data_IF_673334383140
#
_entry.id   IF_673334383140
#
_cell.length_a   1.000
_cell.length_b   1.000
_cell.length_c   1.000
_cell.angle_alpha   90.00
_cell.angle_beta   90.00
_cell.angle_gamma   90.00
#
_symmetry.space_group_name_H-M   'P 1'
#
loop_
_entity.id
_entity.type
_entity.pdbx_description
1 polymer ?
#
# COMPACT_ATOMS: atom_id res chain seq x y z
N UNK A 1 20.09 7.94 -23.89
CA UNK A 1 18.07 7.52 -23.38
C UNK A 1 17.42 8.64 -23.13
N UNK A 2 16.59 8.42 -23.05
CA UNK A 2 15.24 9.45 -22.58
C UNK A 2 15.97 9.54 -20.96
N UNK A 3 15.72 10.50 -19.94
CA UNK A 3 16.35 10.47 -18.79
C UNK A 3 14.78 11.00 -17.98
N UNK A 4 14.12 9.47 -17.39
CA UNK A 4 12.99 9.85 -16.14
C UNK A 4 13.64 9.52 -15.06
N UNK A 5 13.42 10.89 -14.25
CA UNK A 5 13.07 11.33 -12.73
C UNK A 5 12.50 10.43 -11.62
N UNK A 6 12.40 9.57 -11.05
CA UNK A 6 11.61 8.93 -10.04
C UNK A 6 11.93 9.41 -8.63
N UNK A 7 10.89 10.57 -8.25
CA UNK A 7 10.76 11.33 -7.04
C UNK A 7 10.20 10.70 -6.00
N UNK A 8 10.31 10.71 -4.59
CA UNK A 8 9.47 9.91 -3.87
C UNK A 8 10.44 10.72 -2.18
N UNK A 9 9.57 10.17 -1.49
CA UNK A 9 9.86 10.35 -0.10
C UNK A 9 9.37 9.54 0.57
N UNK A 10 10.58 8.03 0.26
CA UNK A 10 10.77 6.43 0.68
C UNK A 10 11.78 6.41 0.77
N UNK A 11 12.24 4.96 1.37
CA UNK A 11 13.44 4.76 1.42
C UNK A 11 13.10 3.46 -0.04
N UNK A 12 13.95 3.94 -1.16
CA UNK A 12 13.82 2.98 -2.39
C UNK A 12 13.74 1.72 -2.48
N UNK A 13 15.06 1.26 -1.53
CA UNK A 13 15.37 -0.20 -1.63
C UNK A 13 14.48 -1.02 -1.01
N UNK A 14 13.41 -0.33 0.01
CA UNK A 14 12.41 -1.37 0.79
C UNK A 14 11.10 -1.00 0.20
N UNK A 15 10.73 -0.01 -0.92
CA UNK A 15 9.54 0.55 -1.05
C UNK A 15 9.63 -0.49 -2.58
N UNK A 16 8.68 -1.76 -2.30
CA UNK A 16 8.20 -2.28 -3.34
C UNK A 16 7.61 -1.85 -4.37
N UNK A 17 6.94 -1.23 -4.00
CA UNK A 17 6.14 -0.21 -5.15
C UNK A 17 7.16 0.41 -6.41
N UNK A 18 8.17 1.04 -5.77
CA UNK A 18 9.05 2.53 -5.99
C UNK A 18 10.20 1.13 -6.85
N UNK A 19 10.64 0.03 -6.35
CA UNK A 19 11.22 -0.82 -6.94
C UNK A 19 10.91 -1.68 -8.43
N UNK A 20 9.82 -2.10 -8.43
CA UNK A 20 8.72 -2.18 -9.69
C UNK A 20 8.74 -1.20 -10.82
N UNK A 21 8.27 0.30 -10.11
CA UNK A 21 8.94 1.48 -11.10
C UNK A 21 10.45 1.37 -11.57
N UNK A 22 11.14 1.53 -10.73
CA UNK A 22 12.82 1.06 -11.31
C UNK A 22 12.84 0.39 -12.63
N UNK A 23 12.37 -1.02 -12.01
CA UNK A 23 13.02 -1.91 -13.13
C UNK A 23 11.84 -2.05 -14.12
N UNK A 24 10.54 -1.23 -14.07
CA UNK A 24 9.80 -1.11 -15.57
C UNK A 24 10.32 -0.48 -16.62
N UNK A 25 11.27 0.92 -16.20
CA UNK A 25 11.56 1.64 -16.93
C UNK A 25 13.46 1.29 -17.06
N UNK A 26 14.11 1.02 -16.29
CA UNK A 26 15.16 0.68 -16.60
C UNK A 26 16.29 0.30 -17.83
N UNK A 27 15.52 -0.77 -18.56
CA UNK A 27 15.60 -1.42 -19.99
C UNK A 27 15.49 -0.29 -21.10
N UNK A 28 14.43 0.86 -21.22
CA UNK A 28 13.73 1.91 -22.06
C UNK A 28 14.39 3.29 -22.00
N UNK A 29 14.68 3.55 -19.90
CA UNK A 29 15.17 5.18 -20.05
C UNK A 29 16.52 5.10 -18.87
N UNK A 30 17.63 6.08 -19.24
CA UNK A 30 17.73 6.56 -17.97
C UNK A 30 17.34 7.17 -17.03
N UNK A 31 16.83 5.81 -15.89
CA UNK A 31 16.88 6.38 -14.75
C UNK A 31 17.33 7.05 -13.46
N UNK A 32 17.03 8.53 -13.31
CA UNK A 32 17.04 9.05 -12.25
C UNK A 32 16.76 8.59 -11.13
N UNK A 33 16.58 8.41 -9.47
CA UNK A 33 15.96 8.30 -8.46
C UNK A 33 16.21 9.41 -7.49
N UNK A 34 15.11 9.78 -6.95
CA UNK A 34 15.60 11.19 -6.06
C UNK A 34 14.76 10.45 -4.65
N UNK A 35 15.23 10.10 -3.68
CA UNK A 35 14.35 9.58 -2.19
C UNK A 35 15.55 9.28 -1.05
N UNK A 36 14.98 7.98 -0.05
CA UNK A 36 15.88 7.65 1.14
C UNK A 36 16.72 6.51 1.17
N UNK A 37 17.79 6.79 1.51
CA UNK A 37 18.51 4.91 1.46
C UNK A 37 19.82 5.10 0.87
N UNK A 38 20.12 4.01 -0.02
CA UNK A 38 21.63 3.62 -0.41
C UNK A 38 20.65 3.65 -2.25
N UNK A 39 21.55 3.72 -3.14
CA UNK A 39 21.28 3.40 -4.74
C UNK A 39 20.76 2.48 -5.07
N UNK A 40 19.25 2.48 -5.63
CA UNK A 40 18.92 1.37 -6.08
C UNK A 40 19.30 0.59 -7.38
N UNK A 41 18.81 -0.81 -7.52
CA UNK A 41 19.29 -1.21 -8.62
C UNK A 41 18.73 -0.68 -9.99
N UNK A 42 18.92 -0.55 -10.51
CA UNK A 42 18.49 -0.79 -12.45
C UNK A 42 18.60 1.19 -12.30
N UNK A 43 19.01 2.08 -11.32
CA UNK A 43 18.79 3.31 -11.73
C UNK A 43 20.79 3.69 -11.81
N UNK A 44 20.78 4.56 -13.10
CA UNK A 44 21.88 5.31 -13.59
C UNK A 44 22.36 6.07 -12.47
N UNK A 45 21.68 6.88 -11.40
CA UNK A 45 21.50 8.14 -10.39
C UNK A 45 20.53 8.19 -9.60
N UNK A 46 21.52 8.24 -8.58
CA UNK A 46 20.64 8.54 -7.17
C UNK A 46 21.18 9.65 -6.52
N UNK A 47 20.01 10.27 -6.34
CA UNK A 47 19.97 11.75 -5.53
C UNK A 47 19.44 11.27 -3.86
N UNK A 48 19.94 11.59 -2.94
CA UNK A 48 19.38 11.32 -1.41
C UNK A 48 18.96 12.76 -1.04
N UNK A 49 17.69 12.70 -0.97
CA UNK A 49 16.41 13.13 -0.35
C UNK A 49 16.93 13.35 1.11
N UNK A 50 16.44 14.64 1.25
CA UNK A 50 16.79 14.98 2.95
C UNK A 50 15.93 14.36 4.13
N UNK A 51 16.32 13.70 4.83
CA UNK A 51 15.26 12.93 5.77
C UNK A 51 14.02 14.21 6.61
N UNK A 52 12.95 14.01 6.86
CA UNK A 52 12.12 14.39 7.66
C UNK A 52 12.45 15.40 9.18
N UNK A 53 12.42 16.56 9.47
CA UNK A 53 13.47 16.59 10.98
C UNK A 53 12.81 16.00 11.90
N UNK A 54 13.39 15.57 12.78
CA UNK A 54 12.94 14.85 14.23
C UNK A 54 12.80 15.84 15.34
N UNK A 55 12.60 15.43 16.74
CA UNK A 55 12.66 15.75 18.10
C UNK A 55 11.90 17.46 17.96
N UNK A 56 12.56 18.36 18.76
CA UNK A 56 12.22 19.44 18.88
C UNK A 56 12.25 20.43 17.39
N UNK A 57 12.99 20.13 16.47
CA UNK A 57 12.45 20.52 15.31
C UNK A 57 11.33 20.27 14.83
N UNK A 58 11.05 18.91 14.77
CA UNK A 58 9.33 18.45 14.07
C UNK A 58 8.36 19.24 14.83
N UNK A 59 8.48 19.37 16.18
CA UNK A 59 7.45 19.55 17.78
C UNK A 59 7.32 20.81 16.80
N UNK A 60 8.18 21.75 16.69
CA UNK A 60 8.43 23.22 16.41
C UNK A 60 7.22 23.71 15.06
N UNK A 61 7.92 22.11 13.91
CA UNK A 61 7.20 22.91 12.48
C UNK A 61 6.01 22.03 12.64
N UNK A 62 5.30 21.01 13.80
CA UNK A 62 4.02 20.99 13.58
C UNK A 62 3.41 22.11 14.23
N UNK A 63 3.66 22.66 15.28
CA UNK A 63 3.32 23.97 16.20
C UNK A 63 2.79 25.08 14.33
N UNK A 64 4.15 25.36 13.92
CA UNK A 64 3.61 26.53 12.70
C UNK A 64 2.72 25.95 12.18
N UNK A 65 2.73 24.99 11.21
CA UNK A 65 2.07 24.61 10.49
C UNK A 65 0.34 24.48 10.91
N UNK A 66 0.02 23.85 11.67
CA UNK A 66 -0.80 24.09 12.84
C UNK A 66 -1.49 25.22 12.66
N UNK A 67 -1.23 26.39 12.72
CA UNK A 67 -1.40 27.82 12.36
C UNK A 67 -1.91 27.77 11.14
N UNK A 68 -1.23 27.12 10.44
CA UNK A 68 -1.26 28.10 8.86
C UNK A 68 -1.83 27.48 8.18
N UNK A 69 -2.53 26.19 8.81
CA UNK A 69 -3.68 25.17 8.47
C UNK A 69 -4.99 25.78 8.85
N UNK A 70 -5.08 25.85 9.91
CA UNK A 70 -5.73 27.08 10.38
C UNK A 70 -6.41 28.19 9.83
N UNK A 71 -5.61 29.03 9.58
CA UNK A 71 -5.86 30.45 8.63
C UNK A 71 -5.95 29.65 7.42
N UNK A 72 -5.95 28.53 6.80
CA UNK A 72 -5.87 28.08 5.63
C UNK A 72 -4.73 28.52 4.55
N UNK A 73 -3.42 29.30 5.14
CA UNK A 73 -2.73 29.88 4.40
C UNK A 73 -1.53 28.62 3.99
N UNK A 74 -2.20 27.77 3.26
CA UNK A 74 -1.25 26.54 3.08
C UNK A 74 -0.42 26.45 1.70
N UNK A 75 0.04 27.52 0.85
CA UNK A 75 0.35 28.20 -0.15
C UNK A 75 1.93 28.41 0.49
N UNK A 76 1.82 29.21 1.71
CA UNK A 76 2.90 29.58 3.02
C UNK A 76 3.38 28.59 3.17
N UNK A 77 2.54 27.83 4.53
CA UNK A 77 2.95 26.21 4.91
C UNK A 77 4.02 25.30 3.77
N UNK A 78 3.29 25.09 2.83
CA UNK A 78 3.98 24.69 1.48
C UNK A 78 5.61 24.94 1.48
N UNK A 79 5.46 26.70 1.31
CA UNK A 79 6.66 27.47 0.55
C UNK A 79 7.89 27.31 1.81
N UNK A 80 7.18 27.36 3.51
CA UNK A 80 7.76 27.78 4.29
C UNK A 80 8.54 26.14 4.93
N UNK A 81 8.10 25.02 4.21
CA UNK A 81 8.27 23.72 4.72
C UNK A 81 10.23 23.40 4.23
N UNK A 82 10.58 23.01 5.62
CA UNK A 82 12.26 23.34 5.24
C UNK A 82 12.49 21.33 4.61
N UNK A 83 11.58 20.70 4.67
CA UNK A 83 11.81 19.60 4.10
C UNK A 83 11.90 19.74 2.49
N UNK A 84 10.46 20.27 1.90
CA UNK A 84 10.67 21.03 0.66
C UNK A 84 11.87 21.72 -0.17
N UNK A 85 11.86 22.62 0.94
CA UNK A 85 12.89 23.67 0.40
C UNK A 85 14.31 22.70 0.32
N UNK A 86 14.54 21.57 1.08
CA UNK A 86 15.93 21.39 1.60
C UNK A 86 16.06 19.81 0.16
N UNK A 87 14.77 19.35 -0.23
CA UNK A 87 14.81 18.33 -1.23
C UNK A 87 15.01 19.47 -2.89
N UNK A 88 14.23 20.86 -3.27
CA UNK A 88 14.18 21.60 -4.24
C UNK A 88 15.90 22.15 -4.31
N UNK A 89 16.75 21.84 -2.96
CA UNK A 89 18.45 22.30 -3.25
C UNK A 89 19.14 21.45 -4.07
N UNK A 90 18.83 19.79 -3.03
CA UNK A 90 19.22 18.79 -3.40
C UNK A 90 18.74 18.28 -5.31
N UNK A 91 17.57 19.12 -5.69
CA UNK A 91 17.02 18.73 -7.19
C UNK A 91 17.43 19.88 -8.01
N UNK A 92 18.43 20.45 -7.46
CA UNK A 92 19.13 21.80 -8.61
C UNK A 92 20.01 21.36 -9.21
N UNK A 93 19.86 21.83 -10.61
CA UNK A 93 20.28 21.44 -11.36
C UNK A 93 19.82 19.66 -12.14
N UNK A 94 19.01 18.98 -11.54
CA UNK A 94 18.74 17.95 -12.09
C UNK A 94 17.96 18.23 -13.31
N UNK A 95 18.67 17.46 -14.55
CA UNK A 95 18.26 17.30 -16.00
C UNK A 95 17.04 16.20 -16.29
N UNK A 96 16.05 16.32 -16.13
CA UNK A 96 15.22 15.30 -16.80
C UNK A 96 14.21 15.35 -18.16
N UNK A 97 13.75 14.81 -19.02
CA UNK A 97 12.98 14.71 -19.81
C UNK A 97 11.16 14.68 -19.41
N UNK A 98 11.26 13.64 -18.45
CA UNK A 98 9.90 13.29 -17.97
C UNK A 98 10.18 13.38 -16.32
N UNK A 99 9.06 13.18 -15.65
CA UNK A 99 9.28 13.20 -14.07
C UNK A 99 8.38 12.23 -13.91
N UNK A 100 8.10 10.71 -12.77
CA UNK A 100 7.31 10.34 -12.30
C UNK A 100 7.66 10.83 -10.66
N UNK A 101 6.48 11.17 -10.45
CA UNK A 101 6.48 11.74 -8.75
C UNK A 101 5.78 11.03 -7.65
N UNK A 102 6.43 10.26 -7.00
CA UNK A 102 5.76 9.42 -6.08
C UNK A 102 5.30 10.19 -5.13
N UNK A 103 3.55 10.62 -4.95
CA UNK A 103 2.54 10.75 -3.47
C UNK A 103 2.67 12.57 -3.57
N UNK A 104 1.75 13.09 -3.33
CA UNK A 104 1.66 14.36 -3.13
C UNK A 104 2.68 15.71 -2.85
N UNK A 105 3.64 14.70 -1.57
CA UNK A 105 5.02 15.90 -1.58
C UNK A 105 5.52 15.53 -2.46
N UNK A 106 5.96 14.68 -3.41
CA UNK A 106 6.85 14.85 -4.75
C UNK A 106 6.47 15.61 -5.79
N UNK A 107 5.17 15.65 -6.08
CA UNK A 107 4.42 16.37 -7.46
C UNK A 107 4.92 17.46 -7.32
N UNK A 108 5.31 19.03 -6.35
CA UNK A 108 5.53 20.13 -6.19
C UNK A 108 6.98 19.80 -6.67
N UNK A 109 8.11 19.38 -6.49
CA UNK A 109 9.09 19.43 -6.98
C UNK A 109 9.34 18.93 -8.59
N UNK A 110 8.64 18.34 -8.96
CA UNK A 110 8.65 17.80 -10.39
C UNK A 110 8.28 18.97 -11.06
N UNK A 111 7.25 19.89 -10.84
CA UNK A 111 7.73 21.71 -11.93
C UNK A 111 8.25 22.55 -11.52
N UNK A 112 9.65 21.85 -10.83
CA UNK A 112 10.42 22.56 -10.53
C UNK A 112 11.74 22.40 -11.85
N UNK A 113 11.61 21.10 -12.26
CA UNK A 113 11.99 20.29 -13.23
C UNK A 113 11.82 20.66 -14.85
N UNK A 114 10.33 20.09 -15.47
CA UNK A 114 9.78 19.87 -16.23
C UNK A 114 8.34 20.92 -16.50
N UNK A 115 7.88 21.00 -17.32
CA UNK A 115 6.57 21.26 -17.60
C UNK A 115 5.69 20.33 -16.86
N UNK A 116 4.22 20.60 -16.18
CA UNK A 116 3.12 19.76 -16.35
C UNK A 116 2.87 18.91 -17.51
N UNK A 117 3.04 18.53 -18.56
CA UNK A 117 2.76 17.86 -19.70
C UNK A 117 3.70 16.97 -19.52
N UNK A 118 4.98 16.76 -18.92
CA UNK A 118 6.03 15.98 -18.54
C UNK A 118 6.05 15.39 -17.08
N UNK A 119 5.10 15.23 -16.74
CA UNK A 119 4.75 14.94 -15.43
C UNK A 119 4.04 13.74 -14.90
N UNK A 120 4.35 12.43 -14.51
CA UNK A 120 3.17 11.58 -13.85
C UNK A 120 2.98 11.49 -12.59
N UNK A 121 2.16 11.51 -11.96
CA UNK A 121 2.41 11.48 -10.48
C UNK A 121 1.34 9.61 -10.02
N UNK A 122 2.28 9.45 -9.31
CA UNK A 122 1.39 8.43 -8.87
C UNK A 122 1.07 7.76 -7.26
N UNK A 123 -0.27 8.48 -6.78
CA UNK A 123 -0.55 8.19 -5.78
C UNK A 123 -1.22 6.69 -4.86
N UNK A 124 -0.25 6.84 -3.91
CA UNK A 124 -0.56 5.14 -3.40
C UNK A 124 -1.53 5.00 -1.81
N UNK A 125 -1.90 6.24 -1.55
CA UNK A 125 -2.64 6.24 -0.70
C UNK A 125 -4.17 7.37 -1.13
N UNK A 126 -5.68 7.48 -0.23
CA UNK A 126 -6.34 8.87 -0.85
C UNK A 126 -5.63 9.60 0.49
N UNK A 127 -4.71 10.89 -0.02
CA UNK A 127 -3.89 11.31 0.64
C UNK A 127 -5.26 12.48 1.65
N UNK A 128 -6.46 12.90 0.79
CA UNK A 128 -7.17 14.14 1.95
C UNK A 128 -7.73 13.24 2.85
N UNK A 129 -7.51 12.27 3.08
CA UNK A 129 -8.30 11.31 3.88
C UNK A 129 -7.26 10.25 4.84
N UNK A 130 -6.64 10.86 4.84
CA UNK A 130 -5.49 9.73 5.60
C UNK A 130 -5.56 9.24 6.77
N UNK A 131 -5.52 10.45 7.41
CA UNK A 131 -5.67 9.87 9.08
C UNK A 131 -7.79 10.24 9.74
N UNK A 132 -8.23 10.47 8.27
CA UNK A 132 -9.47 11.53 8.78
C UNK A 132 -10.47 10.78 10.57
N UNK A 133 -9.94 9.35 10.73
CA UNK A 133 -10.12 8.94 11.84
C UNK A 133 -10.02 9.73 13.02
N UNK A 134 -9.09 10.58 12.81
CA UNK A 134 -8.26 11.84 14.06
C UNK A 134 -8.83 13.25 13.34
N UNK A 135 -9.74 13.60 14.45
CA UNK A 135 -10.76 15.45 13.87
C UNK A 135 -9.73 16.43 13.79
N UNK A 136 -8.32 16.26 14.31
CA UNK A 136 -7.74 17.38 14.78
C UNK A 136 -6.60 17.36 12.98
N UNK A 137 -6.62 16.47 13.00
CA UNK A 137 -5.95 15.72 11.29
C UNK A 137 -7.26 15.98 10.18
N UNK A 138 -8.40 15.77 10.12
CA UNK A 138 -9.54 15.60 9.05
C UNK A 138 -9.60 17.32 9.26
N UNK A 139 -9.63 17.97 9.89
CA UNK A 139 -9.99 19.25 10.21
C UNK A 139 -8.78 20.03 9.24
N UNK A 140 -7.70 19.74 9.26
CA UNK A 140 -6.63 20.90 9.51
C UNK A 140 -5.75 20.23 8.13
N UNK A 141 -5.18 18.78 8.83
CA UNK A 141 -4.22 18.42 7.32
C UNK A 141 -4.71 17.69 6.25
N UNK A 142 -5.84 17.34 5.97
CA UNK A 142 -6.92 16.96 5.32
C UNK A 142 -7.00 17.49 4.18
N UNK A 143 -7.83 19.06 4.45
CA UNK A 143 -8.18 20.18 3.57
C UNK A 143 -6.66 20.33 2.89
N UNK A 144 -5.50 20.54 3.61
CA UNK A 144 -3.71 21.40 2.79
C UNK A 144 -3.71 19.64 1.95
N UNK A 145 -3.76 18.41 1.98
CA UNK A 145 -3.81 17.46 1.24
C UNK A 145 -4.10 17.54 0.04
N UNK A 146 -5.65 17.73 0.31
CA UNK A 146 -6.94 18.43 -0.88
C UNK A 146 -5.95 19.37 -1.64
N UNK A 147 -5.69 20.60 -1.01
CA UNK A 147 -5.33 21.54 -1.42
C UNK A 147 -3.76 21.41 -2.61
N UNK A 148 -3.18 20.12 -1.83
CA UNK A 148 -1.68 19.52 -2.52
C UNK A 148 -2.29 18.98 -4.64
N UNK A 149 -3.22 18.00 -3.47
CA UNK A 149 -4.09 17.13 -5.13
C UNK A 149 -4.33 18.43 -6.17
N UNK A 150 -5.03 19.11 -5.67
CA UNK A 150 -5.65 20.12 -6.65
C UNK A 150 -4.69 21.03 -7.75
N UNK A 151 -3.77 21.15 -6.58
CA UNK A 151 -2.87 22.49 -7.30
C UNK A 151 -1.81 21.55 -7.94
N UNK A 152 -1.05 20.34 -7.54
CA UNK A 152 -0.09 19.53 -8.06
C UNK A 152 -0.28 18.26 -8.34
N UNK A 153 -0.93 17.45 -7.99
CA UNK A 153 -1.19 16.12 -8.86
C UNK A 153 -2.65 16.34 -9.93
N UNK A 154 -3.55 16.99 -9.76
CA UNK A 154 -4.36 17.34 -10.95
C UNK A 154 -4.11 18.11 -11.99
N UNK A 155 -3.03 19.03 -12.14
CA UNK A 155 -2.12 19.32 -13.39
C UNK A 155 -1.31 18.18 -13.78
N UNK A 156 -0.82 17.50 -13.55
CA UNK A 156 -0.36 16.32 -14.18
C UNK A 156 -0.73 16.28 -15.21
N UNK A 157 -0.15 15.63 -16.53
CA UNK A 157 -0.18 14.77 -17.54
C UNK A 157 -1.24 13.30 -17.41
N UNK A 158 -0.88 12.47 -16.81
CA UNK A 158 -1.72 11.86 -16.20
C UNK A 158 -0.98 11.46 -14.64
N UNK A 159 -1.93 10.44 -14.25
CA UNK A 159 -1.86 10.02 -12.57
C UNK A 159 -2.05 8.15 -12.96
N UNK A 160 -1.94 8.19 -11.32
CA UNK A 160 -2.36 6.41 -11.22
C UNK A 160 -2.63 6.46 -9.76
N UNK A 161 -3.39 5.06 -9.20
CA UNK A 161 -3.56 5.30 -7.80
C UNK A 161 -3.54 3.59 -7.84
N UNK A 162 -3.83 3.18 -6.53
CA UNK A 162 -3.55 1.64 -6.30
C UNK A 162 -4.64 0.98 -6.35
N UNK A 163 -6.47 2.07 -5.89
CA UNK A 163 -7.62 0.99 -6.10
C UNK A 163 -8.25 2.01 -6.70
N UNK A 164 -9.83 1.36 -7.60
CA UNK A 164 -10.73 1.60 -8.07
C UNK A 164 -11.12 2.69 -7.42
N UNK A 165 -11.59 2.61 -6.13
CA UNK A 165 -12.56 3.02 -4.82
C UNK A 165 -11.70 4.33 -4.47
N UNK A 166 -10.17 4.27 -4.78
CA UNK A 166 -9.49 5.73 -4.12
C UNK A 166 -9.72 6.34 -5.45
N UNK A 167 -9.60 5.82 -6.80
CA UNK A 167 -9.63 7.14 -8.03
C UNK A 167 -10.95 7.51 -8.07
N UNK A 168 -11.91 6.56 -7.70
CA UNK A 168 -13.50 7.49 -7.38
C UNK A 168 -12.93 8.68 -6.62
N UNK A 169 -12.54 8.99 -5.66
CA UNK A 169 -12.13 9.52 -4.72
C UNK A 169 -11.60 10.71 -5.03
N UNK A 170 -11.13 10.50 -5.92
CA UNK A 170 -9.79 11.98 -6.42
C UNK A 170 -10.70 12.57 -7.48
N UNK A 171 -11.52 12.14 -8.13
CA UNK A 171 -12.77 13.05 -8.92
C UNK A 171 -12.73 14.17 -8.37
N UNK A 172 -13.29 13.94 -6.89
CA UNK A 172 -14.06 15.32 -6.04
C UNK A 172 -12.42 16.28 -6.15
N UNK A 173 -11.35 15.71 -6.49
CA UNK A 173 -9.96 16.74 -6.74
C UNK A 173 -9.86 17.19 -8.27
N UNK A 174 -10.61 16.78 -9.10
CA UNK A 174 -10.42 17.45 -10.60
C UNK A 174 -8.83 16.30 -10.87
N UNK A 175 -8.90 14.99 -10.26
CA UNK A 175 -8.14 14.09 -10.88
C UNK A 175 -8.67 12.51 -11.08
N UNK A 176 -8.43 12.26 -12.51
CA UNK A 176 -8.87 10.99 -12.88
C UNK A 176 -7.51 9.74 -13.23
N UNK A 177 -7.09 9.35 -11.73
CA UNK A 177 -5.87 8.15 -12.07
C UNK A 177 -6.55 7.32 -12.59
N UNK A 178 -5.50 6.28 -13.24
CA UNK A 178 -5.91 4.89 -13.60
C UNK A 178 -5.17 4.41 -12.67
N UNK A 179 -5.83 2.74 -12.45
CA UNK A 179 -5.62 1.63 -11.85
C UNK A 179 -4.24 1.23 -11.82
N UNK A 180 -3.24 1.00 -10.99
CA UNK A 180 -1.99 0.35 -11.08
C UNK A 180 -2.25 -0.25 -9.41
N UNK A 181 -2.09 -1.52 -9.31
CA UNK A 181 -2.82 -1.87 -7.80
C UNK A 181 -1.16 -2.32 -7.39
N UNK A 182 -1.17 -2.61 -5.81
CA UNK A 182 0.27 -3.11 -5.31
C UNK A 182 0.55 -4.47 -5.46
N UNK A 183 0.02 -5.31 -6.18
CA UNK A 183 0.20 -6.29 -7.04
C UNK A 183 1.78 -6.97 -6.81
N UNK A 184 1.84 -8.08 -6.44
CA UNK A 184 2.85 -9.08 -6.49
C UNK A 184 3.77 -9.31 -7.68
N UNK A 185 4.71 -10.11 -7.83
CA UNK A 185 5.24 -10.57 -8.66
C UNK A 185 4.13 -11.71 -9.13
N UNK A 186 4.35 -12.24 -10.59
CA UNK A 186 3.76 -13.44 -10.64
C UNK A 186 4.25 -15.18 -10.51
N UNK A 187 4.19 -15.24 -9.30
CA UNK A 187 4.78 -16.71 -9.11
C UNK A 187 3.92 -18.08 -9.86
N UNK A 188 4.68 -18.53 -10.29
CA UNK A 188 4.54 -19.94 -11.58
C UNK A 188 5.00 -21.13 -10.43
N UNK A 189 3.46 -21.37 -9.43
CA UNK A 189 3.21 -22.27 -8.86
C UNK A 189 1.97 -23.28 -8.66
N UNK A 190 1.88 -24.22 -8.63
CA UNK A 190 0.60 -25.18 -8.38
C UNK A 190 -0.25 -24.97 -7.30
N UNK A 191 -1.33 -25.08 -7.48
CA UNK A 191 -2.81 -25.16 -6.10
C UNK A 191 -2.26 -26.75 -5.49
N UNK A 192 -2.13 -25.85 -4.27
CA UNK A 192 -1.80 -26.97 -2.94
C UNK A 192 -3.28 -27.62 -2.92
N UNK A 193 -3.26 -28.38 -2.34
CA UNK A 193 -4.66 -29.29 -1.65
C UNK A 193 -4.52 -28.71 -0.36
N UNK A 194 -6.38 -28.11 -0.02
CA UNK A 194 -6.89 -28.02 1.56
C UNK A 194 -5.87 -29.11 2.89
N UNK A 195 -5.31 -28.60 3.84
CA UNK A 195 -4.90 -28.91 4.83
C UNK A 195 -6.55 -29.50 5.69
N UNK A 196 -6.11 -30.67 6.28
CA UNK A 196 -6.77 -30.76 7.40
C UNK A 196 -6.24 -30.55 9.11
N UNK A 197 -6.40 -29.89 9.62
CA UNK A 197 -6.99 -28.82 9.30
C UNK A 197 -6.51 -28.07 8.90
N UNK A 198 -8.04 -27.28 8.43
CA UNK A 198 -7.21 -26.04 7.49
C UNK A 198 -6.90 -24.79 7.96
N UNK A 199 -5.94 -24.22 7.36
CA UNK A 199 -4.80 -23.53 7.24
C UNK A 199 -4.45 -22.02 7.27
N UNK A 200 -4.80 -21.39 8.26
CA UNK A 200 -5.07 -19.31 7.64
C UNK A 200 -3.82 -19.14 8.07
N UNK A 201 -3.70 -18.14 7.26
CA UNK A 201 -2.13 -17.09 7.30
C UNK A 201 -2.40 -15.74 7.43
N UNK A 202 -1.92 -14.88 8.63
CA UNK A 202 -1.93 -13.29 8.38
C UNK A 202 -0.27 -13.13 8.33
N UNK A 203 0.13 -11.88 7.39
CA UNK A 203 1.12 -11.67 7.65
C UNK A 203 1.33 -9.86 7.82
N UNK A 204 2.29 -9.31 8.64
CA UNK A 204 2.24 -7.95 8.42
C UNK A 204 2.62 -7.53 9.75
N UNK A 205 2.59 -5.62 10.05
CA UNK A 205 3.31 -4.75 10.59
C UNK A 205 2.24 -4.91 11.86
N UNK A 206 2.37 -5.37 13.20
CA UNK A 206 1.91 -5.33 14.54
C UNK A 206 1.93 -3.74 15.05
N UNK A 207 0.40 -3.54 14.49
CA UNK A 207 0.07 -2.29 15.14
C UNK A 207 -1.09 -2.20 15.51
N UNK A 208 -1.21 -2.07 16.40
CA UNK A 208 -2.52 -2.02 17.96
C UNK A 208 -3.87 -1.60 17.04
N UNK A 209 -3.83 -0.11 16.34
CA UNK A 209 -4.96 -0.25 15.26
C UNK A 209 -5.50 -0.56 14.22
N UNK A 210 -4.75 -1.89 14.21
CA UNK A 210 -4.85 -2.73 13.05
C UNK A 210 -5.74 -4.34 13.57
N UNK A 211 -6.06 -3.99 14.95
CA UNK A 211 -6.87 -5.20 16.08
C UNK A 211 -6.68 -6.23 15.57
N UNK A 212 -5.44 -7.39 15.45
CA UNK A 212 -5.31 -8.22 14.87
C UNK A 212 -5.92 -9.65 15.54
N UNK A 213 -5.78 -9.27 17.18
CA UNK A 213 -6.63 -10.08 18.23
C UNK A 213 -7.98 -10.77 17.57
N UNK A 214 -8.83 -9.78 16.71
CA UNK A 214 -10.02 -9.75 16.06
C UNK A 214 -10.11 -11.73 15.20
N UNK A 215 -8.98 -11.82 14.76
CA UNK A 215 -8.82 -12.82 13.54
C UNK A 215 -8.68 -14.20 15.03
N UNK A 216 -7.26 -13.68 15.86
CA UNK A 216 -7.71 -14.68 16.85
C UNK A 216 -8.75 -15.42 17.62
N UNK A 217 -9.40 -14.16 18.21
CA UNK A 217 -11.09 -14.53 18.87
C UNK A 217 -11.91 -14.94 17.99
N UNK A 218 -11.70 -14.44 16.40
CA UNK A 218 -12.41 -15.33 15.68
C UNK A 218 -12.02 -16.63 15.60
N UNK A 219 -10.85 -17.22 15.72
CA UNK A 219 -10.81 -19.07 15.98
C UNK A 219 -10.77 -19.25 16.90
N UNK A 220 -10.79 -18.61 18.08
CA UNK A 220 -10.95 -19.30 19.14
C UNK A 220 -12.81 -19.35 19.86
N UNK A 221 -13.33 -18.50 18.77
CA UNK A 221 -14.81 -18.39 19.01
C UNK A 221 -15.75 -19.16 18.12
N UNK A 222 -14.91 -20.29 17.10
CA UNK A 222 -15.18 -20.84 15.81
C UNK A 222 -15.47 -22.58 15.97
N UNK A 223 -16.03 -23.30 15.53
CA UNK A 223 -16.04 -24.84 15.88
C UNK A 223 -16.04 -25.30 14.78
N UNK A 224 -14.97 -24.59 13.70
CA UNK A 224 -14.47 -24.77 12.50
C UNK A 224 -12.76 -25.93 12.49
N UNK A 225 -12.29 -27.18 12.05
CA UNK A 225 -11.60 -27.31 12.88
C UNK A 225 -9.84 -26.34 11.47
N UNK A 226 -9.72 -25.31 12.42
CA UNK A 226 -8.91 -24.58 11.53
C UNK A 226 -7.79 -24.12 12.39
N UNK A 227 -6.42 -23.67 12.05
CA UNK A 227 -5.10 -23.37 12.50
C UNK A 227 -4.94 -21.78 12.02
N UNK A 228 -4.93 -21.11 13.12
CA UNK A 228 -4.26 -19.53 12.40
C UNK A 228 -2.60 -19.84 12.90
N UNK A 229 -1.55 -19.07 11.97
CA UNK A 229 -0.57 -18.76 12.06
C UNK A 229 -0.50 -17.24 11.51
N UNK A 230 -0.09 -15.95 12.51
CA UNK A 230 0.38 -14.73 11.84
C UNK A 230 1.78 -14.31 12.01
N UNK A 231 2.30 -14.39 11.16
CA UNK A 231 3.53 -13.51 10.62
C UNK A 231 3.81 -12.13 11.21
N UNK A 232 4.19 -11.66 12.06
CA UNK A 232 4.16 -10.55 12.29
C UNK A 232 5.96 -9.45 12.52
N UNK A 233 5.80 -8.13 11.56
CA UNK A 233 6.95 -7.30 11.76
C UNK A 233 6.72 -6.87 13.43
N UNK A 234 7.97 -6.35 14.03
CA UNK A 234 7.71 -6.29 15.07
C UNK A 234 7.69 -4.04 15.34
N UNK A 235 6.97 -4.18 14.74
CA UNK A 235 6.23 -2.66 14.94
C UNK A 235 5.97 -1.82 16.41
N UNK A 236 5.31 -2.72 17.06
CA UNK A 236 5.31 -2.30 18.63
C UNK A 236 5.15 -3.80 19.28
N UNK A 237 6.73 -4.05 19.98
CA UNK A 237 6.78 -5.18 20.95
C UNK A 237 5.88 -5.27 21.85
N UNK A 238 5.12 -4.35 22.45
CA UNK A 238 4.04 -4.79 23.51
C UNK A 238 3.53 -5.21 23.43
N UNK A 239 2.33 -4.97 22.15
CA UNK A 239 1.26 -5.53 21.12
C UNK A 239 1.72 -7.16 21.07
N UNK A 240 3.04 -7.34 20.36
CA UNK A 240 2.88 -8.57 20.16
C UNK A 240 3.02 -9.63 21.31
N UNK A 241 3.43 -9.16 22.50
CA UNK A 241 3.84 -10.03 23.59
C UNK A 241 2.58 -10.05 24.38
N UNK A 242 1.42 -9.13 23.88
CA UNK A 242 -0.22 -9.53 24.59
C UNK A 242 -0.93 -10.28 22.74
N UNK A 243 -0.33 -10.55 22.38
CA UNK A 243 -1.37 -11.42 20.97
C UNK A 243 -0.10 -12.51 21.31
N UNK A 244 1.00 -13.07 21.62
CA UNK A 244 1.35 -13.75 21.79
C UNK A 244 1.25 -15.01 23.06
N UNK A 245 0.69 -13.76 23.98
CA UNK A 245 0.51 -14.10 25.31
C UNK A 245 -1.43 -14.93 25.48
N UNK A 246 -2.13 -14.39 24.62
CA UNK A 246 -3.38 -14.76 23.91
C UNK A 246 -3.55 -16.14 23.02
N UNK A 247 -2.12 -16.28 22.02
CA UNK A 247 -1.95 -17.13 21.50
C UNK A 247 -1.77 -18.67 21.97
N UNK A 248 -1.00 -18.28 23.08
CA UNK A 248 -0.62 -19.59 24.12
C UNK A 248 -1.63 -20.34 24.84
N UNK A 249 -2.20 -19.75 24.80
CA UNK A 249 -4.00 -20.25 25.43
C UNK A 249 -4.51 -21.06 24.22
N UNK A 250 -4.22 -20.80 23.22
CA UNK A 250 -5.35 -21.36 22.59
C UNK A 250 -4.21 -22.74 21.12
N UNK A 251 -4.73 -24.42 21.16
CA UNK A 251 -3.59 -24.84 20.99
C UNK A 251 -3.76 -24.91 18.70
N UNK A 252 -4.52 -24.26 18.41
CA UNK A 252 -4.36 -23.77 17.07
C UNK A 252 -4.45 -23.00 16.13
N UNK A 253 -3.59 -21.71 17.42
CA UNK A 253 -2.97 -20.37 16.93
C UNK A 253 -1.37 -20.27 17.31
N UNK A 254 -0.86 -19.55 16.32
CA UNK A 254 0.58 -19.19 16.47
C UNK A 254 0.73 -18.03 15.96
N UNK A 255 1.60 -16.82 16.45
CA UNK A 255 2.55 -15.62 16.24
C UNK A 255 3.80 -16.26 16.67
N UNK A 256 4.27 -15.54 15.30
CA UNK A 256 5.81 -16.30 14.87
C UNK A 256 6.36 -14.62 14.41
N UNK A 257 6.82 -14.74 14.49
CA UNK A 257 8.36 -13.27 13.76
C UNK A 257 7.88 -13.61 12.03
N UNK A 258 8.27 -11.93 11.84
CA UNK A 258 8.22 -11.64 10.19
C UNK A 258 9.07 -12.68 9.27
N UNK A 259 8.65 -12.98 7.89
CA UNK A 259 9.33 -14.02 7.21
C UNK A 259 10.32 -12.65 6.14
N UNK A 260 11.29 -13.06 6.09
CA UNK A 260 11.82 -12.44 5.24
C UNK A 260 11.17 -12.30 3.72
N UNK A 261 11.28 -11.23 2.89
CA UNK A 261 10.64 -11.12 1.84
C UNK A 261 10.29 -12.01 0.59
N UNK A 262 11.74 -12.75 -0.08
CA UNK A 262 12.02 -13.21 -0.74
C UNK A 262 11.83 -15.07 -0.40
N UNK A 263 11.28 -14.91 1.21
CA UNK A 263 10.85 -15.99 1.23
C UNK A 263 9.37 -15.66 1.80
N UNK A 264 8.25 -14.79 1.62
CA UNK A 264 7.46 -14.91 1.82
C UNK A 264 6.33 -15.50 1.04
N UNK A 265 6.22 -16.14 -0.23
CA UNK A 265 5.12 -16.63 -0.77
C UNK A 265 5.14 -18.11 -0.62
N UNK A 266 6.74 -18.47 -1.10
CA UNK A 266 6.84 -19.63 -0.39
C UNK A 266 6.44 -20.52 1.05
N UNK A 267 6.71 -19.33 1.99
CA UNK A 267 5.52 -19.47 3.34
C UNK A 267 4.00 -19.56 3.41
N UNK A 268 3.81 -18.71 2.90
CA UNK A 268 1.95 -18.47 2.38
C UNK A 268 1.28 -19.60 1.76
N UNK A 269 2.49 -20.34 0.74
CA UNK A 269 1.55 -21.53 -0.02
C UNK A 269 1.46 -22.38 0.75
N UNK A 270 2.26 -22.63 1.98
CA UNK A 270 1.90 -23.80 2.63
C UNK A 270 0.65 -23.86 3.87
N UNK A 271 -0.13 -22.44 3.14
CA UNK A 271 -1.15 -22.52 3.71
C UNK A 271 -2.84 -22.45 3.06
N UNK A 272 -3.89 -22.14 3.41
CA UNK A 272 -5.29 -22.65 2.53
C UNK A 272 -5.74 -21.09 2.27
N UNK A 273 -5.61 -20.15 3.30
CA UNK A 273 -6.64 -19.12 3.31
C UNK A 273 -5.62 -18.30 3.97
N UNK A 274 -5.46 -16.94 3.41
CA UNK A 274 -4.94 -15.64 3.73
C UNK A 274 -6.19 -14.78 4.11
N UNK A 275 -5.69 -14.35 5.80
CA UNK A 275 -7.02 -13.56 6.58
C UNK A 275 -6.26 -12.18 6.85
N UNK A 276 -7.32 -11.47 6.13
CA UNK A 276 -6.86 -10.12 6.70
C UNK A 276 -8.37 -9.43 7.18
N UNK A 277 -8.10 -8.88 8.84
CA UNK A 277 -9.90 -8.47 8.81
C UNK A 277 -9.03 -6.67 9.57
N UNK A 278 -9.20 -6.03 8.39
CA UNK A 278 -8.68 -4.31 9.02
C UNK A 278 -9.94 -3.89 9.51
N UNK A 279 -10.18 -2.76 10.15
CA UNK A 279 -11.14 -2.35 10.84
C UNK A 279 -11.33 -0.95 9.68
N UNK A 280 -12.54 -0.36 9.51
CA UNK A 280 -12.52 0.35 8.78
C UNK A 280 -12.74 2.16 9.46
N UNK A 281 -11.32 2.04 10.01
CA UNK A 281 -11.59 3.19 11.32
C UNK A 281 -11.49 4.56 10.25
N UNK A 282 -10.55 4.58 9.03
CA UNK A 282 -10.51 5.61 8.08
C UNK A 282 -10.62 5.77 7.23
N UNK A 283 -10.46 6.84 6.23
CA UNK A 283 -10.91 6.31 5.16
C UNK A 283 -10.06 5.63 3.98
N UNK A 284 -8.77 5.53 4.45
CA UNK A 284 -7.69 4.69 3.50
C UNK A 284 -8.28 3.36 4.25
N UNK A 285 -8.30 3.38 5.40
CA UNK A 285 -8.56 1.23 5.99
C UNK A 285 -10.08 0.87 4.99
N UNK A 286 -10.62 2.20 5.06
CA UNK A 286 -12.19 1.71 3.86
C UNK A 286 -11.63 1.21 2.44
N UNK A 287 -11.15 1.88 2.37
CA UNK A 287 -10.18 1.64 0.91
C UNK A 287 -9.17 0.85 0.76
N UNK A 288 -8.40 0.47 1.25
CA UNK A 288 -7.53 -0.36 1.43
C UNK A 288 -7.43 -1.62 0.59
N UNK A 289 -6.25 -1.66 -0.02
CA UNK A 289 -5.49 -2.80 -1.19
C UNK A 289 -4.83 -2.88 -0.95
N UNK A 290 -4.12 -3.52 0.22
CA UNK A 290 -2.80 -3.82 0.80
C UNK A 290 -1.76 -5.08 0.02
N UNK A 291 -0.49 -4.73 -0.31
CA UNK A 291 0.36 -5.60 -0.91
C UNK A 291 0.23 -7.30 -0.29
N UNK A 292 -0.06 -7.27 0.87
CA UNK A 292 -0.65 -8.51 1.56
C UNK A 292 -1.69 -9.45 0.67
N UNK A 293 -2.46 -8.55 -0.11
CA UNK A 293 -3.85 -9.50 -0.43
C UNK A 293 -3.54 -9.89 -2.31
N UNK A 294 -2.75 -9.17 -2.47
CA UNK A 294 -1.87 -9.75 -4.16
C UNK A 294 -0.76 -11.11 -3.17
N UNK A 295 -0.56 -10.59 -2.35
CA UNK A 295 0.67 -11.90 -1.91
C UNK A 295 -0.48 -13.17 -1.67
N UNK A 296 -1.55 -13.52 -0.84
CA UNK A 296 -2.32 -14.73 -1.05
C UNK A 296 -2.58 -14.90 -2.30
N UNK A 297 -2.97 -14.03 -3.32
CA UNK A 297 -3.30 -14.36 -4.45
C UNK A 297 -1.97 -15.37 -5.13
N UNK A 298 -1.04 -14.69 -5.10
CA UNK A 298 0.28 -15.10 -5.68
C UNK A 298 0.64 -16.68 -4.90
N UNK A 299 0.35 -16.96 -3.86
CA UNK A 299 0.62 -18.07 -3.37
C UNK A 299 -0.57 -19.27 -3.44
N UNK A 300 -1.73 -18.69 -4.07
CA UNK A 300 -2.72 -19.68 -4.50
C UNK A 300 -3.79 -19.91 -3.24
N UNK A 301 -3.84 -19.05 -2.30
CA UNK A 301 -4.62 -18.91 -0.71
C UNK A 301 -5.96 -18.54 -1.60
N UNK A 302 -7.15 -19.06 -0.69
CA UNK A 302 -8.17 -18.19 -1.09
C UNK A 302 -7.81 -17.05 -0.35
N UNK A 303 -9.49 -16.18 0.33
CA UNK A 303 -9.21 -14.81 1.03
C UNK A 303 -9.75 -14.69 2.00
N UNK A 304 -10.25 -14.32 3.27
CA UNK A 304 -11.00 -14.11 3.78
C UNK A 304 -10.98 -12.32 4.69
N UNK A 305 -11.69 -11.63 3.88
CA UNK A 305 -11.36 -10.24 4.51
C UNK A 305 -12.68 -9.80 4.87
N UNK A 306 -12.80 -8.47 5.73
CA UNK A 306 -13.19 -7.27 6.30
C UNK A 306 -13.96 -6.85 5.16
N UNK A 307 -15.36 -6.45 5.48
CA UNK A 307 -16.16 -5.66 4.62
C UNK A 307 -15.53 -4.50 3.84
N UNK A 308 -14.61 -4.42 3.66
CA UNK A 308 -13.87 -2.75 3.43
C UNK A 308 -14.20 -3.08 1.37
N UNK A 309 -14.26 -2.07 0.71
CA UNK A 309 -14.79 -1.52 -0.25
C UNK A 309 -13.81 -2.55 -1.08
N UNK A 310 -12.87 -2.03 -1.23
CA UNK A 310 -11.51 -2.58 -2.56
C UNK A 310 -11.59 -4.12 -2.14
N UNK A 311 -11.11 -4.75 -1.31
CA UNK A 311 -10.76 -6.12 -1.04
C UNK A 311 -12.03 -6.34 -1.13
N UNK A 312 -13.05 -6.40 -0.60
CA UNK A 312 -14.57 -7.32 -0.42
C UNK A 312 -15.25 -6.73 -2.17
N UNK A 313 -15.03 -6.21 -2.52
CA UNK A 313 -15.10 -5.71 -4.32
C UNK A 313 -14.58 -7.02 -5.33
N UNK A 314 -13.01 -7.00 -4.77
CA UNK A 314 -12.04 -8.11 -5.43
C UNK A 314 -12.67 -9.64 -5.32
N UNK A 315 -12.25 -9.40 -4.29
CA UNK A 315 -12.93 -11.00 -3.26
C UNK A 315 -13.97 -11.80 -3.91
N UNK A 316 -15.24 -11.23 -4.14
CA UNK A 316 -16.35 -11.46 -4.28
C UNK A 316 -16.58 -11.51 -5.62
N UNK A 317 -16.24 -10.46 -6.70
CA UNK A 317 -15.86 -10.11 -8.32
C UNK A 317 -14.85 -11.78 -8.50
N UNK A 318 -14.26 -11.90 -8.34
CA UNK A 318 -13.39 -12.94 -9.00
C UNK A 318 -13.14 -14.43 -7.95
N UNK A 319 -14.50 -14.16 -6.97
CA UNK A 319 -15.00 -15.68 -6.46
C UNK A 319 -13.60 -16.75 -5.27
N UNK A 320 -12.44 -16.05 -4.71
CA UNK A 320 -11.39 -16.60 -4.46
C UNK A 320 -11.34 -16.32 -2.84
N UNK A 321 -12.31 -16.10 -2.48
CA UNK A 321 -12.57 -15.73 -0.74
C UNK A 321 -14.36 -15.66 -0.60
N UNK A 322 -13.90 -15.09 0.67
CA UNK A 322 -15.12 -14.96 1.47
C UNK A 322 -14.85 -13.48 2.45
N UNK A 323 -15.73 -12.92 2.66
CA UNK A 323 -16.41 -11.35 3.26
C UNK A 323 -17.03 -11.74 4.17
N UNK A 324 -16.21 -10.99 5.67
CA UNK A 324 -16.71 -11.26 6.85
C UNK A 324 -17.99 -10.12 6.68
N UNK A 325 -19.38 -10.44 7.62
CA UNK A 325 -20.75 -9.40 7.56
C UNK A 325 -19.99 -8.37 8.43
N UNK A 326 -18.94 -8.45 9.40
CA UNK A 326 -18.44 -7.11 9.90
C UNK A 326 -17.01 -7.71 10.31
N UNK A 327 -16.39 -6.61 11.23
CA UNK A 327 -15.11 -6.54 12.17
C UNK A 327 -14.91 -6.70 13.04
N UNK A 328 -15.82 -7.80 13.65
CA UNK A 328 -16.06 -8.66 15.07
C UNK A 328 -15.64 -9.91 15.09
N UNK A 329 -14.72 -10.88 16.02
CA UNK A 329 -14.38 -11.91 16.27
C UNK A 329 -15.88 -12.73 15.95
N UNK A 330 -16.80 -12.49 15.58
CA UNK A 330 -17.67 -13.14 15.95
C UNK A 330 -18.33 -13.19 14.17
N UNK A 331 -17.74 -11.74 13.56
CA UNK A 331 -18.14 -11.99 11.92
C UNK A 331 -16.87 -12.94 11.72
N UNK A 332 -15.93 -13.16 12.12
CA UNK A 332 -14.58 -14.20 11.34
C UNK A 332 -15.03 -15.56 12.11
N UNK A 333 -15.46 -15.81 13.23
CA UNK A 333 -16.26 -17.01 13.28
C UNK A 333 -17.02 -17.71 12.73
N UNK A 334 -18.06 -16.89 12.12
CA UNK A 334 -19.25 -17.21 11.58
C UNK A 334 -18.95 -17.44 10.19
N UNK A 335 -18.20 -16.87 9.30
CA UNK A 335 -17.40 -17.63 8.10
C UNK A 335 -16.36 -18.49 8.41
N UNK A 336 -16.06 -18.77 9.30
CA UNK A 336 -14.87 -19.98 9.69
C UNK A 336 -15.88 -20.73 9.75
N UNK A 337 -16.56 -21.34 10.77
CA UNK A 337 -18.09 -21.91 11.18
C UNK A 337 -18.59 -23.00 9.66
N UNK A 338 -19.00 -21.86 8.76
CA UNK A 338 -19.74 -22.70 7.15
C UNK A 338 -18.21 -22.68 6.26
N UNK A 339 -17.06 -23.02 6.33
CA UNK A 339 -15.94 -23.51 5.38
C UNK A 339 -16.53 -24.74 5.24
N UNK A 340 -15.96 -25.23 3.91
CA UNK A 340 -15.88 -26.90 3.66
C UNK A 340 -14.66 -26.84 2.56
N UNK A 341 -13.85 -28.03 2.66
CA UNK A 341 -12.77 -27.95 2.02
C UNK A 341 -12.83 -27.80 0.85
N UNK A 342 -13.96 -28.29 -0.22
CA UNK A 342 -14.65 -28.33 -1.22
C UNK A 342 -14.38 -26.66 -1.58
N UNK A 343 -15.47 -25.69 -0.83
CA UNK A 343 -14.97 -24.12 -0.97
C UNK A 343 -13.68 -23.80 -1.27
N UNK A 344 -13.02 -23.74 -0.14
CA UNK A 344 -11.35 -23.51 0.14
C UNK A 344 -10.88 -24.05 -1.31
N UNK A 345 -11.03 -25.28 -1.92
CA UNK A 345 -10.14 -25.71 -2.91
C UNK A 345 -10.94 -25.09 -3.89
N UNK A 346 -12.13 -24.34 -4.32
CA UNK A 346 -12.72 -23.46 -5.25
C UNK A 346 -12.03 -22.33 -5.24
N UNK A 347 -12.10 -21.59 -4.05
CA UNK A 347 -10.97 -20.61 -4.10
C UNK A 347 -10.00 -20.82 -4.42
N UNK A 348 -8.88 -21.35 -4.07
CA UNK A 348 -7.73 -21.84 -4.42
C UNK A 348 -7.43 -21.43 -5.87
N UNK A 349 -8.35 -22.74 -6.30
CA UNK A 349 -8.47 -22.59 -8.13
C UNK A 349 -8.77 -21.06 -8.75
N UNK A 350 -9.84 -20.03 -7.83
CA UNK A 350 -10.21 -19.16 -8.34
C UNK A 350 -9.28 -18.30 -8.77
N UNK A 351 -8.22 -17.74 -7.56
CA UNK A 351 -7.05 -17.36 -7.35
C UNK A 351 -6.02 -17.49 -8.29
N UNK A 352 -5.97 -19.04 -8.46
CA UNK A 352 -4.88 -19.06 -9.28
C UNK A 352 -5.47 -18.77 -10.70
N UNK A 353 -6.90 -18.90 -11.19
CA UNK A 353 -7.05 -18.21 -12.60
C UNK A 353 -6.52 -17.15 -12.61
N UNK A 354 -7.18 -16.00 -11.79
CA UNK A 354 -6.45 -14.95 -11.64
C UNK A 354 -5.04 -14.05 -11.25
N UNK A 355 -4.00 -15.06 -11.26
CA UNK A 355 -3.10 -14.80 -10.19
C UNK A 355 -1.94 -14.03 -11.80
N UNK A 356 -2.27 -14.29 -12.43
CA UNK A 356 -1.27 -13.58 -14.13
C UNK A 356 -2.13 -12.10 -13.92
N UNK A 357 -3.41 -11.80 -13.71
CA UNK A 357 -4.05 -10.66 -13.84
C UNK A 357 -3.73 -10.17 -12.61
N UNK A 358 -3.67 -10.28 -11.91
CA UNK A 358 -3.18 -9.31 -10.84
C UNK A 358 -2.04 -9.82 -10.10
N UNK A 359 -1.01 -9.55 -11.12
CA UNK A 359 0.49 -9.78 -10.78
C UNK A 359 1.18 -8.17 -11.57
N UNK A 360 1.99 -8.10 -10.50
CA UNK A 360 3.02 -6.60 -11.63
C UNK A 360 3.33 -6.43 -12.54
N UNK A 361 3.39 -7.60 -12.99
CA UNK A 361 3.96 -7.91 -14.73
C UNK A 361 2.86 -7.29 -15.78
N UNK A 362 1.49 -7.39 -15.03
CA UNK A 362 -0.17 -7.20 -15.68
C UNK A 362 0.20 -5.47 -15.67
N UNK A 363 0.34 -5.17 -14.67
CA UNK A 363 0.19 -3.78 -14.02
C UNK A 363 1.17 -2.77 -14.29
N UNK A 364 2.11 -2.93 -14.91
CA UNK A 364 3.58 -2.18 -14.86
C UNK A 364 3.06 -1.51 -16.48
N UNK A 365 2.41 -2.19 -17.01
CA UNK A 365 2.13 -1.86 -18.44
C UNK A 365 1.28 -0.77 -18.31
N UNK A 366 0.31 -0.18 -17.40
CA UNK A 366 -0.45 1.00 -17.46
C UNK A 366 0.11 2.09 -17.07
N UNK A 367 1.64 2.06 -16.20
CA UNK A 367 2.82 3.37 -16.08
C UNK A 367 3.58 3.23 -17.48
N UNK A 368 3.91 1.85 -18.26
CA UNK A 368 4.86 2.48 -19.05
C UNK A 368 4.14 2.85 -20.03
N UNK A 369 3.12 2.48 -20.35
CA UNK A 369 2.13 3.53 -21.41
C UNK A 369 2.02 4.78 -20.98
N UNK A 370 1.75 5.20 -19.97
CA UNK A 370 1.73 6.62 -19.47
C UNK A 370 2.86 7.46 -19.40
N UNK A 371 4.00 6.73 -19.09
CA UNK A 371 5.03 7.91 -19.20
C UNK A 371 5.24 7.74 -20.69
N UNK A 372 5.48 7.20 -21.82
CA UNK A 372 5.98 6.64 -22.71
C UNK A 372 5.00 8.04 -23.41
N UNK A 373 3.97 8.36 -23.20
CA UNK A 373 3.13 9.17 -23.72
C UNK A 373 3.70 10.37 -23.54
N UNK A 374 4.57 10.66 -22.58
CA UNK A 374 4.91 12.14 -22.11
C UNK A 374 5.81 12.23 -22.85
N UNK A 375 6.52 10.87 -22.66
CA UNK A 375 8.02 11.62 -23.94
C UNK A 375 7.94 11.72 -25.38
N UNK A 376 7.09 11.45 -25.97
CA UNK A 376 6.67 11.31 -27.09
C UNK A 376 6.11 12.80 -27.59
N UNK A 377 5.94 13.81 -26.51
CA UNK A 377 5.10 14.93 -26.21
C UNK A 377 6.45 16.23 -26.16
#
# INVERSE_FOLDING_TARGET
>A
MTRLLIISFSDLRSDARLQRQIAAFSDTYDVITAGWGAHPEGAVEHIALPLPPAGAARARRMRVESVLFRLRAYGLAHRTSPLQRAARRALRGVDADVVLANDIDAAPLAYDIVSPDRVHVDLHEFFPGLHDDNPKWAAHRGPYNGWLVRRFAAPAASSTTVAAEIAERYRAYDLDPQVVTNASHLENRAVQPVGAPIRLVHTGAALAGRHLETMIEGVALSRADVKLTLHLMPNDQAYIERLRARAAELPNVRVLDAVPHDELIETLAQHDIGIHILPATSTNHRLALPNKFFDFVQARLGVIVGPTAAMASMTERHGFGAVTGGFTARDVADVLDDLSHEQVAGWKRAADAVAAEMSAEHQVGTWVKAVDRLRDR
#
